data_IF_603531160872
#
_entry.id   IF_603531160872
#
_cell.length_a   1.000
_cell.length_b   1.000
_cell.length_c   1.000
_cell.angle_alpha   90.00
_cell.angle_beta   90.00
_cell.angle_gamma   90.00
#
_symmetry.space_group_name_H-M   'P 1'
#
loop_
_entity.id
_entity.type
_entity.pdbx_description
1 polymer ?
#
# COMPACT_ATOMS: atom_id res chain seq x y z
N UNK A 1 -17.12 -23.84 0.71
CA UNK A 1 -15.62 -24.55 1.48
C UNK A 1 -15.02 -23.35 2.57
N UNK A 2 -14.95 -23.75 3.99
CA UNK A 2 -14.62 -21.81 4.43
C UNK A 2 -12.96 -21.41 3.98
N UNK A 3 -13.14 -20.61 3.78
CA UNK A 3 -11.78 -20.13 3.12
C UNK A 3 -10.55 -20.45 4.55
N UNK A 4 -9.44 -20.64 4.66
CA UNK A 4 -8.43 -20.52 5.70
C UNK A 4 -7.86 -19.34 5.89
N UNK A 5 -7.88 -18.89 6.92
CA UNK A 5 -8.19 -17.73 7.69
C UNK A 5 -6.98 -17.09 7.89
N UNK A 6 -6.20 -15.81 6.84
CA UNK A 6 -4.92 -16.01 6.96
C UNK A 6 -4.35 -15.45 8.47
N UNK A 7 -3.41 -16.12 8.97
CA UNK A 7 -2.87 -16.13 10.53
C UNK A 7 -3.02 -14.48 10.86
N UNK A 8 -3.34 -13.32 12.32
CA UNK A 8 -3.32 -12.51 12.13
C UNK A 8 -2.18 -11.30 12.55
N UNK A 9 -0.90 -12.38 12.67
CA UNK A 9 0.43 -11.66 12.56
C UNK A 9 1.35 -11.42 10.73
N UNK A 10 0.59 -11.83 10.08
CA UNK A 10 0.83 -11.73 8.34
C UNK A 10 -0.16 -10.43 8.13
N UNK A 11 -1.36 -10.53 8.93
CA UNK A 11 -2.10 -9.12 8.59
C UNK A 11 -1.29 -8.11 8.70
N UNK A 12 -0.70 -8.19 9.93
CA UNK A 12 -0.36 -6.94 10.96
C UNK A 12 0.92 -6.55 10.10
N UNK A 13 1.63 -7.68 9.96
CA UNK A 13 2.90 -7.52 9.24
C UNK A 13 2.69 -6.72 7.63
N UNK A 14 1.77 -7.18 6.53
CA UNK A 14 1.61 -6.22 5.69
C UNK A 14 1.03 -4.94 6.18
N UNK A 15 -0.23 -4.85 6.82
CA UNK A 15 -0.44 -3.36 7.32
C UNK A 15 0.89 -2.31 7.45
N UNK A 16 1.73 -3.16 8.55
CA UNK A 16 2.81 -2.49 9.00
C UNK A 16 3.98 -1.99 7.43
N UNK A 17 4.13 -3.03 7.10
CA UNK A 17 5.43 -2.68 5.49
C UNK A 17 4.44 -1.66 4.86
N UNK A 18 2.60 -1.69 4.45
CA UNK A 18 2.54 -0.40 4.21
C UNK A 18 2.44 0.62 4.25
N UNK A 19 2.03 0.76 5.52
CA UNK A 19 2.51 1.96 6.33
C UNK A 19 3.79 2.99 6.23
N UNK A 20 4.73 1.61 6.46
CA UNK A 20 5.89 2.27 6.58
C UNK A 20 6.53 2.69 4.96
N UNK A 21 5.78 1.74 3.72
CA UNK A 21 6.22 1.93 2.24
C UNK A 21 5.55 3.67 1.96
N UNK A 22 4.76 3.69 2.53
CA UNK A 22 3.54 4.79 2.43
C UNK A 22 4.00 6.26 3.17
N UNK A 23 4.42 5.59 4.59
CA UNK A 23 4.81 7.18 5.01
C UNK A 23 5.97 7.60 5.03
N UNK A 24 7.15 6.11 4.25
CA UNK A 24 8.58 6.63 3.55
C UNK A 24 8.60 7.42 2.30
N UNK A 25 7.43 6.85 1.18
CA UNK A 25 7.28 7.61 0.24
C UNK A 25 6.93 9.51 0.51
N UNK A 26 5.58 9.35 0.89
CA UNK A 26 5.09 10.66 1.25
C UNK A 26 6.32 11.73 2.09
N UNK A 27 6.96 11.06 2.79
CA UNK A 27 7.90 12.04 3.64
C UNK A 27 9.01 12.21 2.55
N UNK A 28 9.37 11.72 1.80
CA UNK A 28 10.79 11.77 0.74
C UNK A 28 9.97 12.25 -0.73
N UNK A 29 8.91 12.59 -0.83
CA UNK A 29 7.79 13.26 -1.87
C UNK A 29 8.29 15.01 -1.26
N UNK A 30 7.67 14.89 -0.27
CA UNK A 30 7.62 16.30 0.83
C UNK A 30 9.32 17.02 0.97
N UNK A 31 10.01 16.11 1.84
CA UNK A 31 11.44 16.64 1.67
C UNK A 31 11.85 17.26 0.13
N UNK A 32 11.67 16.19 -0.47
CA UNK A 32 12.29 16.65 -2.45
C UNK A 32 11.25 17.96 -2.60
N UNK A 33 10.53 18.04 -2.31
CA UNK A 33 9.25 19.44 -3.03
C UNK A 33 9.96 20.74 -2.26
N UNK A 34 10.17 20.53 -0.24
CA UNK A 34 10.58 21.35 0.16
C UNK A 34 11.89 21.99 -0.14
N UNK A 35 12.54 21.23 -0.63
CA UNK A 35 14.54 20.98 -1.07
C UNK A 35 14.17 21.98 -2.05
N UNK A 36 13.39 20.99 -3.35
CA UNK A 36 13.59 22.37 -4.78
C UNK A 36 12.76 23.66 -4.49
N UNK A 37 11.70 23.86 -3.69
CA UNK A 37 11.17 25.30 -3.66
C UNK A 37 12.64 26.17 -2.68
N UNK A 38 13.35 25.42 -1.53
CA UNK A 38 14.48 26.65 -1.29
C UNK A 38 15.19 27.05 -2.25
N UNK A 39 15.69 25.13 -3.09
CA UNK A 39 16.49 25.89 -4.57
C UNK A 39 16.61 27.46 -4.87
N UNK A 40 14.84 27.24 -5.69
CA UNK A 40 13.77 28.05 -6.71
C UNK A 40 13.77 29.32 -5.79
N UNK A 41 14.29 29.86 -4.15
CA UNK A 41 13.87 30.78 -3.93
C UNK A 41 12.31 31.12 -3.60
N UNK A 42 11.46 30.56 -3.32
CA UNK A 42 10.25 30.24 -2.91
C UNK A 42 9.60 30.19 -1.80
N UNK A 43 10.76 30.11 -0.76
CA UNK A 43 10.97 30.18 0.66
C UNK A 43 10.20 31.19 1.48
N UNK A 44 9.06 31.33 1.92
CA UNK A 44 8.14 31.94 2.82
C UNK A 44 9.62 32.90 4.14
N UNK A 45 9.63 33.77 4.28
CA UNK A 45 10.27 34.30 5.21
C UNK A 45 10.43 34.07 6.17
N UNK A 46 11.36 33.61 7.05
CA UNK A 46 11.05 32.95 8.78
C UNK A 46 10.87 31.51 8.90
N UNK A 47 10.29 30.51 7.44
CA UNK A 47 10.89 29.02 7.56
C UNK A 47 11.57 28.62 7.74
N UNK A 48 12.53 27.93 8.13
CA UNK A 48 13.67 27.43 8.00
C UNK A 48 13.83 26.22 8.15
N UNK A 49 14.99 25.62 7.22
CA UNK A 49 14.82 24.29 6.98
C UNK A 49 14.30 23.42 7.75
N UNK A 50 14.55 23.62 9.14
CA UNK A 50 14.59 22.69 9.83
C UNK A 50 13.23 22.46 10.24
N UNK A 51 11.94 23.27 9.94
CA UNK A 51 11.28 23.37 9.94
C UNK A 51 10.03 23.00 8.77
N UNK A 52 10.58 23.01 7.49
CA UNK A 52 10.60 22.20 6.28
C UNK A 52 10.91 20.28 6.77
N UNK A 53 11.94 19.95 7.08
CA UNK A 53 12.24 18.40 7.97
C UNK A 53 10.88 18.18 8.75
N UNK A 54 10.52 18.94 9.90
CA UNK A 54 9.77 18.90 10.75
C UNK A 54 7.80 18.44 10.03
N UNK A 55 7.74 19.52 8.78
CA UNK A 55 6.84 19.39 8.04
C UNK A 55 6.99 18.08 7.68
N UNK A 56 8.03 17.82 6.78
CA UNK A 56 7.87 15.87 6.03
C UNK A 56 7.41 15.28 7.42
N UNK A 57 8.48 15.03 7.91
CA UNK A 57 7.91 13.96 9.26
C UNK A 57 6.38 13.92 9.29
N UNK A 58 5.46 15.11 9.77
CA UNK A 58 4.55 15.27 9.63
C UNK A 58 3.49 14.67 8.62
N UNK A 59 4.07 15.19 7.47
CA UNK A 59 2.96 14.71 6.43
C UNK A 59 3.37 12.85 5.98
N UNK A 60 4.66 12.80 6.23
CA UNK A 60 5.30 11.08 6.29
C UNK A 60 4.37 10.78 7.08
N UNK A 61 4.36 10.53 8.37
CA UNK A 61 3.78 9.90 9.59
C UNK A 61 1.88 9.79 8.98
N UNK A 62 1.34 11.16 8.77
CA UNK A 62 -0.12 11.20 7.68
C UNK A 62 -0.05 10.21 6.35
N UNK A 63 0.78 10.08 5.83
CA UNK A 63 1.27 9.09 4.12
C UNK A 63 1.05 7.75 4.84
N UNK A 64 1.63 7.15 6.08
CA UNK A 64 1.97 5.85 6.53
C UNK A 64 0.01 5.58 7.17
N UNK A 65 -0.59 6.73 7.95
CA UNK A 65 -1.90 6.14 8.20
C UNK A 65 -2.87 5.96 7.64
N UNK A 66 -2.75 6.60 6.11
CA UNK A 66 -3.31 6.85 4.96
C UNK A 66 -3.22 5.86 4.07
N UNK A 67 -2.05 5.40 3.97
CA UNK A 67 -1.38 3.90 3.03
C UNK A 67 -2.41 2.88 3.80
N UNK A 68 -2.11 3.10 5.16
CA UNK A 68 -2.86 1.29 6.10
C UNK A 68 -4.17 1.39 6.16
N UNK A 69 -4.76 2.58 5.64
CA UNK A 69 -6.77 3.17 5.78
C UNK A 69 -6.88 2.78 4.12
N UNK A 70 -6.32 3.10 3.15
CA UNK A 70 -6.21 2.59 1.79
C UNK A 70 -6.13 1.22 1.94
N UNK A 71 -5.13 0.09 2.48
CA UNK A 71 -4.95 -0.71 1.95
C UNK A 71 -5.92 -1.91 2.63
N UNK A 72 -6.17 -1.82 4.14
CA UNK A 72 -7.65 -2.79 4.48
C UNK A 72 -8.73 -1.94 3.59
N UNK A 73 -9.27 -0.90 3.35
CA UNK A 73 -10.23 -0.78 2.53
C UNK A 73 -10.20 -1.28 1.12
N UNK A 74 -9.49 -1.40 0.26
CA UNK A 74 -8.88 -2.15 -1.14
C UNK A 74 -8.86 -3.97 -0.41
N UNK A 75 -8.52 -4.37 0.43
CA UNK A 75 -8.75 -5.54 1.30
C UNK A 75 -9.75 -5.75 1.35
N UNK A 76 -10.45 -5.13 2.00
CA UNK A 76 -11.83 -5.29 2.23
C UNK A 76 -13.09 -5.28 1.15
N UNK A 77 -12.42 -4.40 0.40
CA UNK A 77 -13.56 -3.97 -1.00
C UNK A 77 -13.59 -4.83 -1.98
N UNK A 78 -12.31 -5.70 -2.14
CA UNK A 78 -11.72 -6.71 -3.36
C UNK A 78 -11.84 -8.06 -2.61
N UNK A 79 -11.81 -8.61 -1.64
CA UNK A 79 -11.49 -10.31 -0.88
C UNK A 79 -11.54 -10.46 -2.06
N UNK A 80 -10.91 -11.40 -2.79
CA UNK A 80 -11.24 -12.89 -3.04
C UNK A 80 -11.62 -12.27 -4.82
N UNK A 81 -11.35 -11.42 -5.60
CA UNK A 81 -10.83 -10.70 -6.70
C UNK A 81 -10.12 -10.63 -6.84
N UNK A 82 -10.01 -10.97 -8.53
CA UNK A 82 -8.36 -11.14 -9.18
C UNK A 82 -8.41 -9.58 -9.68
N UNK A 83 -6.82 -9.34 -8.98
CA UNK A 83 -6.42 -7.70 -9.78
C UNK A 83 -6.74 -7.73 -11.48
N UNK A 84 -6.72 -8.59 -12.11
CA UNK A 84 -6.92 -8.24 -13.44
C UNK A 84 -8.49 -8.03 -13.19
N UNK A 85 -9.87 -8.27 -12.76
CA UNK A 85 -11.09 -8.15 -12.55
C UNK A 85 -11.47 -7.16 -12.32
N UNK A 86 -10.38 -6.21 -11.39
CA UNK A 86 -10.83 -4.90 -10.93
C UNK A 86 -10.88 -3.82 -12.30
N UNK A 87 -12.05 -3.13 -12.58
CA UNK A 87 -12.37 -2.39 -13.15
C UNK A 87 -11.39 -1.16 -13.09
N UNK A 88 -11.04 -0.43 -13.68
CA UNK A 88 -10.01 0.60 -14.01
C UNK A 88 -10.48 1.67 -13.22
N UNK A 89 -11.92 2.40 -14.37
CA UNK A 89 -12.65 3.56 -14.18
C UNK A 89 -13.13 3.59 -12.94
N UNK A 90 -13.65 2.73 -12.08
CA UNK A 90 -14.05 3.26 -11.33
C UNK A 90 -13.27 3.02 -9.80
N UNK A 91 -11.86 2.27 -9.92
CA UNK A 91 -11.12 2.14 -9.22
C UNK A 91 -10.45 3.79 -8.94
N UNK A 92 -10.16 4.49 -10.20
CA UNK A 92 -9.43 5.57 -10.65
C UNK A 92 -10.98 6.52 -9.93
N UNK A 93 -11.82 6.65 -9.86
CA UNK A 93 -12.68 7.49 -9.52
C UNK A 93 -12.80 7.77 -8.16
N UNK A 94 -13.10 6.09 -7.59
CA UNK A 94 -13.04 6.19 -6.39
C UNK A 94 -11.66 6.28 -5.48
N UNK A 95 -10.71 6.57 -6.13
CA UNK A 95 -9.35 6.76 -5.89
C UNK A 95 -9.31 8.24 -5.92
N UNK A 96 -9.89 9.34 -7.18
CA UNK A 96 -10.02 10.57 -6.76
C UNK A 96 -10.87 11.11 -5.73
N UNK A 97 -11.85 10.31 -5.94
CA UNK A 97 -12.95 10.69 -4.56
C UNK A 97 -12.33 10.89 -3.02
N UNK A 98 -11.46 9.93 -2.80
CA UNK A 98 -11.11 9.27 -1.55
C UNK A 98 -9.83 10.29 -1.55
N UNK A 99 -8.90 10.77 -2.46
CA UNK A 99 -7.97 11.85 -2.08
C UNK A 99 -8.36 12.96 -2.29
N UNK A 100 -9.67 13.05 -3.04
CA UNK A 100 -9.99 14.58 -3.32
C UNK A 100 -10.52 15.14 -1.75
N UNK A 101 -11.13 13.78 -0.68
CA UNK A 101 -11.75 14.34 0.37
C UNK A 101 -10.65 14.15 1.19
N UNK A 102 -10.01 13.50 1.10
CA UNK A 102 -8.75 12.77 2.10
C UNK A 102 -8.07 14.63 2.61
N UNK A 103 -7.29 15.55 1.68
CA UNK A 103 -6.78 16.28 2.14
C UNK A 103 -7.25 17.34 2.71
N UNK A 104 -8.43 17.53 2.24
CA UNK A 104 -9.21 18.75 3.09
C UNK A 104 -9.29 18.63 4.59
N UNK A 105 -9.89 17.10 4.92
CA UNK A 105 -9.64 16.57 6.12
C UNK A 105 -8.99 16.35 6.66
N UNK A 106 -8.04 16.12 6.11
CA UNK A 106 -6.25 15.87 6.86
C UNK A 106 -6.15 17.14 7.46
N UNK A 107 -6.36 18.08 6.79
CA UNK A 107 -5.85 19.69 6.74
C UNK A 107 -6.41 20.26 8.09
N UNK A 108 -7.59 19.78 8.25
CA UNK A 108 -8.59 20.33 9.14
C UNK A 108 -8.46 19.69 10.48
N UNK A 109 -8.32 18.58 10.09
CA UNK A 109 -7.70 17.52 12.12
C UNK A 109 -6.37 18.39 12.41
N UNK A 110 -5.63 18.46 10.94
CA UNK A 110 -4.32 18.69 11.84
C UNK A 110 -4.15 20.57 12.65
N UNK A 111 -4.83 21.48 11.48
CA UNK A 111 -5.23 22.78 12.77
C UNK A 111 -6.12 22.44 13.71
N UNK A 112 -7.31 21.44 13.98
CA UNK A 112 -7.97 21.38 15.21
C UNK A 112 -7.04 20.58 16.39
N UNK A 113 -6.35 19.96 16.20
CA UNK A 113 -4.97 19.19 16.39
C UNK A 113 -3.77 20.13 17.21
N UNK A 114 -4.08 21.23 16.30
CA UNK A 114 -2.67 22.55 16.84
C UNK A 114 -3.65 23.58 17.57
N UNK A 115 -4.53 23.67 17.66
CA UNK A 115 -5.20 24.82 18.55
C UNK A 115 -5.64 25.94 17.76
N UNK A 116 -5.82 25.94 16.17
CA UNK A 116 -5.83 26.94 15.01
C UNK A 116 -6.88 26.90 14.67
N UNK A 117 -7.97 26.26 15.18
CA UNK A 117 -9.43 26.17 14.42
C UNK A 117 -9.64 25.39 12.98
N UNK A 118 -11.04 25.72 12.80
CA UNK A 118 -10.73 25.28 10.96
C UNK A 118 -10.96 25.85 9.96
N UNK A 119 -10.68 25.87 8.91
CA UNK A 119 -10.60 26.41 7.92
C UNK A 119 -11.44 26.87 7.54
N UNK A 120 -11.67 27.94 6.57
CA UNK A 120 -13.17 28.21 5.94
C UNK A 120 -13.16 27.01 4.74
N UNK A 121 -14.00 26.28 4.28
CA UNK A 121 -14.35 25.47 3.08
C UNK A 121 -13.50 26.34 2.07
N UNK A 122 -14.03 26.99 1.66
CA UNK A 122 -13.70 28.02 0.36
C UNK A 122 -11.97 27.72 0.29
N UNK A 123 -11.38 27.65 1.27
CA UNK A 123 -10.17 27.79 1.27
C UNK A 123 -9.42 26.47 0.83
N UNK A 124 -9.72 25.44 1.25
CA UNK A 124 -9.48 24.25 1.09
C UNK A 124 -10.04 22.94 0.03
N UNK A 125 -11.43 23.56 -0.49
CA UNK A 125 -11.82 23.00 -1.70
C UNK A 125 -11.30 23.17 -3.20
N UNK A 126 -10.65 24.43 -3.19
CA UNK A 126 -10.08 24.90 -4.23
C UNK A 126 -9.08 23.73 -5.11
N UNK A 127 -8.04 23.56 -3.61
CA UNK A 127 -7.26 22.43 -4.05
C UNK A 127 -7.66 20.75 -4.12
N UNK A 128 -8.96 21.00 -3.65
CA UNK A 128 -9.89 19.44 -3.43
C UNK A 128 -10.12 18.95 -4.66
N UNK A 129 -10.29 19.95 -6.09
CA UNK A 129 -10.55 19.21 -7.86
C UNK A 129 -8.47 19.36 -7.62
N UNK A 130 -7.78 19.48 -7.84
CA UNK A 130 -7.06 19.29 -8.21
C UNK A 130 -6.04 18.16 -7.30
N UNK A 131 -6.33 18.11 -6.08
CA UNK A 131 -5.68 17.01 -5.27
C UNK A 131 -6.72 15.39 -5.63
N UNK A 132 -7.68 15.52 -6.20
CA UNK A 132 -8.60 14.24 -6.49
C UNK A 132 -8.08 14.50 -7.55
N UNK A 133 -8.26 14.99 -8.93
CA UNK A 133 -7.16 14.48 -10.31
C UNK A 133 -6.28 13.75 -9.79
N UNK A 134 -5.11 14.42 -8.95
CA UNK A 134 -4.28 13.93 -8.96
C UNK A 134 -3.97 12.50 -8.35
N UNK A 135 -4.76 12.32 -7.55
CA UNK A 135 -5.54 10.98 -6.90
C UNK A 135 -5.56 9.77 -7.57
N UNK A 136 -6.72 10.41 -8.26
CA UNK A 136 -7.58 9.68 -9.35
C UNK A 136 -6.43 8.78 -10.18
N UNK A 137 -5.52 9.74 -10.99
CA UNK A 137 -4.38 9.34 -12.11
C UNK A 137 -3.35 8.19 -11.21
N UNK A 138 -3.02 9.03 -9.74
CA UNK A 138 -1.72 8.33 -8.68
C UNK A 138 -2.80 6.51 -8.67
N UNK A 139 -4.01 6.41 -8.59
CA UNK A 139 -4.63 5.09 -8.25
C UNK A 139 -4.52 4.53 -9.18
N UNK A 140 -5.32 5.12 -10.35
CA UNK A 140 -5.28 4.95 -12.07
C UNK A 140 -4.22 3.94 -12.40
N UNK A 141 -2.42 4.57 -12.18
CA UNK A 141 -1.59 4.38 -12.46
C UNK A 141 -1.16 3.24 -11.93
N UNK A 142 -1.40 3.14 -10.05
CA UNK A 142 -0.70 2.02 -9.36
C UNK A 142 -1.68 0.42 -9.40
N UNK A 143 -2.68 1.19 -9.80
CA UNK A 143 -3.65 -0.22 -10.14
C UNK A 143 -3.64 -0.79 -11.77
N UNK A 144 -3.09 -0.07 -12.85
CA UNK A 144 -2.31 -0.50 -13.93
C UNK A 144 -0.84 -1.39 -13.87
N UNK A 145 0.09 -0.54 -12.82
CA UNK A 145 1.34 -1.48 -12.46
C UNK A 145 0.93 -2.64 -11.96
N UNK A 146 -0.04 -2.82 -11.13
CA UNK A 146 -0.19 -3.83 -10.49
C UNK A 146 -0.86 -4.79 -11.08
N UNK A 147 -1.66 -4.74 -12.15
CA UNK A 147 -2.09 -5.43 -13.43
C UNK A 147 -1.36 -5.66 -14.54
N UNK A 148 -0.54 -5.36 -15.04
CA UNK A 148 1.19 -5.74 -15.30
C UNK A 148 1.97 -6.37 -14.47
N UNK A 149 2.41 -6.07 -13.26
CA UNK A 149 2.82 -6.95 -12.67
C UNK A 149 2.35 -8.20 -12.22
N UNK A 150 0.95 -8.64 -12.09
CA UNK A 150 0.36 -9.77 -11.74
C UNK A 150 0.30 -10.58 -13.60
N UNK A 151 0.78 -10.13 -14.37
CA UNK A 151 0.41 -10.73 -16.17
C UNK A 151 1.66 -10.91 -15.99
N UNK A 152 3.19 -10.54 -15.45
CA UNK A 152 4.31 -10.64 -15.86
C UNK A 152 4.72 -11.86 -15.33
N UNK A 153 4.72 -11.40 -14.04
CA UNK A 153 5.00 -12.70 -12.64
C UNK A 153 4.17 -13.67 -12.97
N UNK A 154 5.22 -15.18 -12.99
CA UNK A 154 4.25 -16.68 -13.77
C UNK A 154 3.43 -16.89 -12.55
N UNK A 155 2.46 -17.56 -12.63
CA UNK A 155 1.05 -18.39 -12.04
C UNK A 155 1.69 -19.01 -10.65
N UNK A 156 3.04 -19.31 -10.26
CA UNK A 156 3.80 -19.59 -9.43
C UNK A 156 4.57 -18.89 -8.12
N UNK A 157 4.34 -17.70 -8.86
CA UNK A 157 5.50 -16.95 -7.35
C UNK A 157 4.51 -16.80 -6.41
N UNK A 158 3.18 -16.74 -6.61
CA UNK A 158 2.09 -16.34 -5.39
C UNK A 158 2.30 -16.80 -4.41
N UNK A 159 2.66 -17.91 -4.31
CA UNK A 159 3.15 -17.91 -1.94
C UNK A 159 4.39 -19.41 -2.14
N UNK A 160 5.47 -18.05 -2.04
CA UNK A 160 6.59 -19.05 -1.25
C UNK A 160 6.33 -19.88 0.03
N UNK A 161 5.01 -20.41 -0.04
CA UNK A 161 3.95 -20.97 0.79
C UNK A 161 3.70 -22.60 0.30
N UNK A 162 3.18 -22.06 -1.08
CA UNK A 162 2.92 -23.14 -1.95
C UNK A 162 3.94 -23.67 -2.17
N UNK A 163 4.97 -23.33 -2.55
CA UNK A 163 6.16 -23.38 -2.93
C UNK A 163 6.89 -24.25 -2.19
N UNK A 164 6.81 -24.25 -0.85
CA UNK A 164 6.94 -24.74 0.02
C UNK A 164 6.14 -25.92 0.27
N UNK A 165 5.28 -25.48 0.57
CA UNK A 165 3.96 -26.91 0.50
C UNK A 165 4.03 -28.06 -0.58
N UNK A 166 4.23 -27.39 -1.58
CA UNK A 166 4.51 -28.39 -3.16
C UNK A 166 5.88 -29.12 -3.09
N UNK A 167 7.08 -28.34 -2.22
CA UNK A 167 8.26 -29.12 -2.16
C UNK A 167 8.30 -29.85 -0.99
N UNK A 168 7.38 -30.04 -0.14
CA UNK A 168 7.31 -30.52 0.86
C UNK A 168 6.33 -31.87 0.76
N UNK A 169 5.46 -31.57 -0.14
CA UNK A 169 4.33 -32.80 -0.42
C UNK A 169 5.51 -33.93 -1.57
N UNK A 170 6.36 -33.01 -2.39
CA UNK A 170 7.07 -34.17 -3.29
C UNK A 170 7.97 -34.50 -2.41
N UNK A 171 8.87 -33.78 -1.33
CA UNK A 171 10.10 -34.82 -0.17
C UNK A 171 9.37 -35.99 0.43
N UNK A 172 7.82 -35.79 0.73
CA UNK A 172 6.91 -37.12 1.58
C UNK A 172 6.91 -38.08 0.38
N UNK A 173 6.17 -37.59 -0.70
CA UNK A 173 6.43 -38.73 -1.64
C UNK A 173 7.38 -39.29 -2.10
N UNK A 174 8.64 -39.05 -2.32
CA UNK A 174 10.17 -39.28 -2.38
C UNK A 174 10.31 -40.34 -1.71
N UNK A 175 10.24 -40.16 -0.22
CA UNK A 175 10.52 -40.48 1.10
C UNK A 175 9.62 -42.06 1.64
N UNK A 176 8.30 -41.53 0.91
CA UNK A 176 7.58 -43.26 0.82
C UNK A 176 7.82 -44.19 -0.32
N UNK A 177 8.47 -43.42 -1.16
CA UNK A 177 8.74 -44.25 -2.75
C UNK A 177 9.89 -45.28 -2.26
N UNK A 178 10.97 -44.45 -1.68
CA UNK A 178 12.37 -44.82 -0.79
C UNK A 178 12.00 -46.12 0.21
N UNK A 179 11.10 -45.97 0.64
CA UNK A 179 10.66 -47.10 1.71
C UNK A 179 10.12 -48.26 1.10
N UNK A 180 9.06 -48.08 0.01
CA UNK A 180 8.35 -48.79 -0.73
C UNK A 180 9.74 -49.69 -1.39
N UNK A 181 10.31 -48.95 -1.77
CA UNK A 181 12.18 -49.91 -2.71
C UNK A 181 12.41 -50.61 -1.70
N UNK A 182 12.66 -50.07 -0.02
CA UNK A 182 13.73 -50.98 0.61
C UNK A 182 12.96 -52.31 1.16
N UNK A 183 11.68 -51.93 1.32
CA UNK A 183 10.40 -53.08 1.42
C UNK A 183 10.69 -54.27 0.64
N UNK A 184 10.62 -53.72 -0.64
CA UNK A 184 10.69 -54.63 -1.82
C UNK A 184 11.93 -55.69 -1.98
N UNK A 185 12.86 -54.97 -1.46
CA UNK A 185 14.48 -55.19 -1.26
C UNK A 185 14.46 -56.56 -0.70
N UNK A 186 14.20 -56.47 0.96
CA UNK A 186 13.97 -57.41 2.32
C UNK A 186 13.03 -58.41 2.16
N UNK A 187 12.22 -58.05 1.23
CA UNK A 187 10.86 -59.24 0.37
C UNK A 187 11.60 -60.34 -0.57
N UNK A 188 12.81 -59.46 -1.15
CA UNK A 188 13.45 -60.25 -2.16
C UNK A 188 14.74 -61.05 -1.42
N UNK A 189 14.93 -60.86 -0.57
CA UNK A 189 16.11 -61.88 0.31
C UNK A 189 15.78 -62.75 1.10
#
# INVERSE_FOLDING_TARGET
MPMPSIPFRKRLRAAAQNAVLWGAGFFTASLALMTARLFLGFSPEGIGFLDGVGMAIRIGVWGGICGTAFSIAVGLRFTGRRLAEIRRLPFTLGSAVGIGLFVPLALQTLRLLGGEGLLPWSDITDDAIFTGLFGGIAGGLTLTLAQIADRVLPPGVRSEEELLLRNADAAIAAAELERARTSTREAAR
#
